data_IF_597283512983
#
_entry.id   IF_597283512983
#
_cell.length_a   1.000
_cell.length_b   1.000
_cell.length_c   1.000
_cell.angle_alpha   90.00
_cell.angle_beta   90.00
_cell.angle_gamma   90.00
#
_symmetry.space_group_name_H-M   'P 1'
#
loop_
_entity.id
_entity.type
_entity.pdbx_description
1 polymer ?
#
# COMPACT_ATOMS: atom_id res chain seq x y z
N UNK A 1 -60.15 -14.64 2.70
CA UNK A 1 -60.90 -13.41 3.51
C UNK A 1 -59.83 -12.64 4.16
N UNK A 2 -58.83 -11.47 3.73
CA UNK A 2 -59.65 -10.24 3.36
C UNK A 2 -58.13 -9.47 2.96
N UNK A 3 -58.05 -8.88 1.67
CA UNK A 3 -57.24 -8.11 1.04
C UNK A 3 -57.16 -6.60 1.82
N UNK A 4 -56.44 -5.73 2.22
CA UNK A 4 -56.46 -4.67 2.71
C UNK A 4 -55.49 -4.00 2.45
N UNK A 5 -55.74 -3.33 1.08
CA UNK A 5 -54.51 -2.12 0.23
C UNK A 5 -54.77 -0.79 1.05
N UNK A 6 -53.51 -0.45 1.66
CA UNK A 6 -53.24 0.84 1.93
C UNK A 6 -52.38 1.85 0.72
N UNK A 7 -53.16 2.40 -0.03
CA UNK A 7 -52.84 3.46 -1.07
C UNK A 7 -52.59 4.81 0.04
N UNK A 8 -51.24 4.96 -0.06
CA UNK A 8 -50.52 6.36 0.53
C UNK A 8 -50.52 7.21 -0.79
N UNK A 9 -51.11 8.41 -0.03
CA UNK A 9 -50.73 9.26 -1.15
C UNK A 9 -49.85 10.47 -1.53
N UNK A 10 -49.86 10.60 -2.58
CA UNK A 10 -48.41 10.95 -3.73
C UNK A 10 -49.25 12.66 -3.70
N UNK A 11 -49.37 13.44 -2.73
CA UNK A 11 -49.36 14.76 -2.77
C UNK A 11 -48.68 15.72 -1.87
N UNK A 12 -47.53 16.34 -1.65
CA UNK A 12 -47.01 18.15 -1.47
C UNK A 12 -45.45 18.00 -0.80
N UNK A 13 -44.82 17.52 -1.00
CA UNK A 13 -43.37 18.26 -1.13
C UNK A 13 -42.82 18.93 -1.93
N UNK A 14 -42.90 20.22 -2.40
CA UNK A 14 -42.01 20.92 -3.03
C UNK A 14 -41.15 21.32 -1.60
N UNK A 15 -40.09 21.00 -1.84
CA UNK A 15 -38.74 21.03 -0.68
C UNK A 15 -37.92 22.32 -1.41
N UNK A 16 -37.94 23.61 -1.37
CA UNK A 16 -37.05 24.63 -1.23
C UNK A 16 -35.69 24.50 -1.79
N UNK A 17 -35.63 24.85 -2.80
CA UNK A 17 -34.19 24.75 -3.22
C UNK A 17 -33.15 25.61 -2.42
N UNK A 18 -32.14 25.25 -1.72
CA UNK A 18 -31.02 26.50 -1.22
C UNK A 18 -30.73 27.03 -2.26
N UNK A 19 -30.53 28.05 -2.10
CA UNK A 19 -29.47 28.92 -2.72
C UNK A 19 -28.06 28.65 -3.25
N UNK A 20 -27.58 28.61 -4.30
CA UNK A 20 -25.98 28.49 -4.89
C UNK A 20 -25.53 30.26 -4.09
N UNK A 21 -24.56 30.01 -2.81
CA UNK A 21 -23.77 30.40 -2.60
C UNK A 21 -22.65 30.57 -3.89
N UNK A 22 -22.49 31.27 -4.10
CA UNK A 22 -21.01 31.50 -5.18
C UNK A 22 -19.71 31.24 -4.34
N UNK A 23 -19.37 30.35 -4.15
CA UNK A 23 -17.41 30.11 -3.79
C UNK A 23 -17.06 30.83 -5.16
N UNK A 24 -16.16 31.21 -4.73
CA UNK A 24 -14.98 32.34 -5.76
C UNK A 24 -14.14 30.96 -6.45
N UNK A 25 -13.82 31.21 -7.34
CA UNK A 25 -13.41 30.78 -8.26
C UNK A 25 -11.64 31.04 -7.76
N UNK A 26 -11.27 29.50 -7.05
CA UNK A 26 -10.06 29.26 -6.44
C UNK A 26 -9.40 29.09 -8.06
N UNK A 27 -8.55 29.62 -8.32
CA UNK A 27 -7.50 29.66 -9.35
C UNK A 27 -6.48 28.52 -9.26
N UNK A 28 -6.93 27.60 -10.64
CA UNK A 28 -6.12 26.37 -10.63
C UNK A 28 -4.61 26.58 -11.19
N UNK A 29 -4.01 26.98 -9.93
CA UNK A 29 -2.51 27.92 -10.73
C UNK A 29 -2.22 26.61 -9.14
N UNK A 30 -1.05 25.98 -9.89
CA UNK A 30 0.08 24.99 -9.37
C UNK A 30 -0.33 23.89 -8.18
N UNK A 31 -0.02 22.92 -8.36
CA UNK A 31 -0.79 22.16 -7.36
C UNK A 31 0.98 22.27 -7.21
N UNK A 32 0.93 22.51 -5.44
CA UNK A 32 2.36 22.58 -5.19
C UNK A 32 2.71 21.28 -5.16
N UNK A 33 3.83 20.46 -5.27
CA UNK A 33 4.70 19.31 -4.69
C UNK A 33 4.11 19.54 -3.41
N UNK A 34 3.49 18.48 -2.61
CA UNK A 34 3.97 18.62 -1.38
C UNK A 34 5.37 18.80 -0.67
N UNK A 35 6.02 20.30 -0.25
CA UNK A 35 7.25 19.78 0.46
C UNK A 35 6.83 19.23 1.48
N UNK A 36 7.93 18.29 1.93
CA UNK A 36 7.95 17.02 2.23
C UNK A 36 9.49 17.63 2.68
N UNK A 37 9.42 18.02 4.19
CA UNK A 37 10.90 18.75 4.72
C UNK A 37 11.65 17.40 4.53
N UNK A 38 13.33 17.76 3.71
CA UNK A 38 14.46 16.94 3.44
C UNK A 38 15.22 16.56 5.09
N UNK A 39 14.47 16.75 5.85
CA UNK A 39 14.79 16.50 7.32
C UNK A 39 13.93 15.79 7.63
N UNK A 40 14.05 14.06 7.91
CA UNK A 40 12.65 13.24 9.17
C UNK A 40 11.59 13.23 7.43
N UNK A 41 11.68 11.78 6.89
CA UNK A 41 10.86 11.11 6.08
C UNK A 41 10.25 10.36 7.65
N UNK A 42 8.96 11.00 8.03
CA UNK A 42 8.25 10.16 9.12
C UNK A 42 7.84 8.83 8.23
N UNK A 43 7.99 8.04 9.14
CA UNK A 43 7.55 6.24 9.12
C UNK A 43 6.58 6.10 8.47
N UNK A 44 5.68 5.92 7.22
CA UNK A 44 4.57 5.60 6.99
C UNK A 44 4.45 4.75 7.05
N UNK A 45 3.64 4.30 7.95
CA UNK A 45 2.97 2.67 8.26
C UNK A 45 1.49 2.56 6.75
N UNK A 46 2.10 1.64 6.17
CA UNK A 46 1.19 1.35 5.06
C UNK A 46 0.54 0.18 5.71
N UNK A 47 -1.04 0.21 5.58
CA UNK A 47 -2.09 -1.00 5.61
C UNK A 47 -2.22 -1.44 4.35
N UNK A 48 -1.44 -2.16 3.91
CA UNK A 48 -1.62 -2.90 2.59
C UNK A 48 -2.29 -3.83 2.64
N UNK A 49 -3.46 -3.97 1.97
CA UNK A 49 -4.69 -4.60 1.40
C UNK A 49 -4.48 -4.94 -0.12
N UNK A 50 -3.69 -6.37 -0.14
CA UNK A 50 -3.64 -7.30 -1.44
C UNK A 50 -5.14 -7.81 -1.76
N UNK A 51 -5.71 -7.18 -2.84
CA UNK A 51 -6.97 -7.85 -3.04
C UNK A 51 -6.80 -8.19 -4.61
N UNK A 52 -6.36 -9.60 -4.19
CA UNK A 52 -6.54 -10.23 -5.90
C UNK A 52 -8.34 -10.46 -6.71
N UNK A 53 -9.29 -9.94 -5.91
CA UNK A 53 -10.61 -9.77 -6.12
C UNK A 53 -11.08 -8.50 -5.65
N UNK A 54 -11.01 -7.42 -6.22
CA UNK A 54 -12.45 -6.70 -5.72
C UNK A 54 -13.90 -6.90 -6.67
N UNK A 55 -13.65 -7.93 -5.76
CA UNK A 55 -15.04 -8.63 -6.59
C UNK A 55 -16.22 -7.46 -6.49
N UNK A 56 -16.46 -7.20 -8.10
CA UNK A 56 -17.60 -5.95 -8.21
C UNK A 56 -17.60 -5.20 -6.98
N UNK A 57 -16.93 -4.10 -7.55
CA UNK A 57 -17.00 -2.61 -6.62
C UNK A 57 -18.79 -1.88 -7.43
N UNK A 58 -19.62 -2.40 -6.39
CA UNK A 58 -20.57 -1.37 -6.95
C UNK A 58 -20.82 -0.40 -7.09
N UNK A 59 -21.20 0.45 -8.27
CA UNK A 59 -20.64 1.73 -8.65
C UNK A 59 -21.91 3.00 -7.32
N UNK A 60 -21.67 2.36 -6.32
CA UNK A 60 -22.34 3.11 -4.95
C UNK A 60 -21.01 3.79 -4.50
N UNK A 61 -20.85 4.85 -4.45
CA UNK A 61 -19.65 5.84 -4.43
C UNK A 61 -19.64 5.84 -2.51
N UNK A 62 -19.47 4.63 -2.15
CA UNK A 62 -19.31 4.33 -0.84
C UNK A 62 -17.76 4.66 -0.65
N UNK A 63 -17.05 5.20 0.48
CA UNK A 63 -15.91 5.18 0.70
C UNK A 63 -15.54 4.04 1.22
N UNK A 64 -14.44 3.53 0.76
CA UNK A 64 -13.67 2.31 1.45
C UNK A 64 -13.65 2.19 2.59
N UNK A 65 -14.35 1.20 3.56
CA UNK A 65 -14.32 1.29 5.17
C UNK A 65 -13.09 1.61 5.83
N UNK A 66 -12.18 0.76 5.37
CA UNK A 66 -10.83 1.43 5.76
C UNK A 66 -10.31 3.09 5.35
N UNK A 67 -10.77 3.41 4.72
CA UNK A 67 -10.19 4.99 4.34
C UNK A 67 -11.12 5.63 5.42
N UNK A 68 -12.28 4.90 5.91
CA UNK A 68 -12.95 6.01 7.23
C UNK A 68 -12.21 5.39 8.29
N UNK A 69 -11.83 4.65 8.32
CA UNK A 69 -11.00 4.13 9.64
C UNK A 69 -9.55 4.98 10.03
N UNK A 70 -8.85 5.08 8.72
CA UNK A 70 -7.67 5.65 8.66
C UNK A 70 -8.08 7.45 8.90
N UNK A 71 -8.86 7.98 8.27
CA UNK A 71 -9.27 9.09 8.29
C UNK A 71 -9.80 9.51 10.41
N UNK A 72 -10.39 8.39 10.58
CA UNK A 72 -10.63 8.40 12.59
C UNK A 72 -9.21 8.04 13.29
N UNK A 73 -8.09 7.89 12.79
CA UNK A 73 -7.23 7.64 13.40
C UNK A 73 -6.33 8.48 13.98
N UNK A 74 -5.46 8.42 14.84
CA UNK A 74 -5.26 9.83 16.04
C UNK A 74 -3.81 10.02 15.30
N UNK A 75 -3.40 9.04 14.57
CA UNK A 75 -1.70 9.10 13.82
C UNK A 75 -2.25 9.29 12.52
N UNK A 76 -1.36 9.19 11.42
CA UNK A 76 -1.38 9.62 10.08
C UNK A 76 -1.51 7.52 9.33
N UNK A 77 -2.71 7.52 8.80
CA UNK A 77 -2.89 6.45 7.86
C UNK A 77 -3.31 6.57 6.90
N UNK A 78 -2.04 5.53 6.13
CA UNK A 78 -2.53 5.86 4.40
C UNK A 78 -3.31 4.58 3.95
N UNK A 79 -4.30 4.40 3.03
CA UNK A 79 -4.85 2.84 2.53
C UNK A 79 -4.27 3.55 1.31
N UNK A 80 -3.24 2.29 1.00
CA UNK A 80 -2.48 2.27 -0.42
C UNK A 80 -2.95 0.97 -0.68
N UNK A 81 -2.89 0.92 -2.22
CA UNK A 81 -3.41 -0.49 -3.04
C UNK A 81 -2.30 -0.87 -3.26
N UNK A 82 -1.73 -2.34 -2.73
CA UNK A 82 -0.07 -2.57 -2.77
C UNK A 82 -0.24 -3.78 -4.30
N UNK A 83 0.56 -4.11 -4.79
CA UNK A 83 0.94 -5.27 -6.02
C UNK A 83 -0.06 -5.27 -6.68
N UNK A 84 -0.08 -4.25 -7.74
CA UNK A 84 -1.09 -4.28 -8.83
C UNK A 84 -0.15 -4.38 -9.83
N UNK A 85 -0.88 -5.11 -11.05
CA UNK A 85 -0.45 -5.28 -12.49
C UNK A 85 -1.69 -4.74 -13.43
N UNK A 86 -2.52 -4.35 -12.74
CA UNK A 86 -3.87 -4.65 -13.74
C UNK A 86 -4.25 -2.68 -13.34
N UNK A 87 -4.48 -2.06 -15.27
CA UNK A 87 -4.04 -1.07 -15.10
C UNK A 87 -6.17 -0.39 -14.59
N UNK A 88 -6.89 -1.66 -14.89
CA UNK A 88 -8.26 -1.44 -14.73
C UNK A 88 -8.43 -1.20 -13.12
N UNK A 89 -8.01 -2.05 -12.68
CA UNK A 89 -7.57 -2.53 -10.61
C UNK A 89 -7.14 -1.04 -10.37
N UNK A 90 -6.21 -0.36 -10.80
CA UNK A 90 -5.54 0.64 -10.51
C UNK A 90 -6.72 1.78 -10.49
N UNK A 91 -6.85 2.08 -11.69
CA UNK A 91 -8.32 2.84 -11.94
C UNK A 91 -9.54 2.96 -10.80
N UNK A 92 -9.94 1.34 -10.72
CA UNK A 92 -10.90 1.20 -9.37
C UNK A 92 -10.78 1.81 -8.02
N UNK A 93 -9.27 1.42 -7.72
CA UNK A 93 -8.58 1.84 -6.69
C UNK A 93 -8.57 3.74 -6.56
N UNK A 94 -8.58 4.20 -7.54
CA UNK A 94 -8.00 6.09 -7.38
C UNK A 94 -9.37 6.07 -7.20
N UNK A 95 -10.49 5.55 -7.87
CA UNK A 95 -11.75 6.39 -7.73
C UNK A 95 -12.30 6.03 -6.86
N UNK A 96 -11.98 4.78 -5.81
CA UNK A 96 -12.51 4.24 -4.75
C UNK A 96 -11.78 5.58 -3.29
N UNK A 97 -10.47 6.50 -3.98
CA UNK A 97 -9.94 7.25 -2.84
C UNK A 97 -8.80 6.53 -2.24
N UNK A 98 -8.41 5.83 -2.93
CA UNK A 98 -6.97 5.01 -2.11
C UNK A 98 -5.92 6.50 -1.97
N UNK A 99 -5.29 6.27 -0.67
CA UNK A 99 -4.48 7.57 -0.62
C UNK A 99 -3.07 7.19 -1.49
N UNK A 100 -2.76 6.38 -2.15
CA UNK A 100 -1.68 5.65 -2.80
C UNK A 100 -1.49 4.66 -2.77
N UNK A 101 -1.01 4.46 -4.49
CA UNK A 101 -1.27 3.06 -5.24
C UNK A 101 0.13 2.16 -5.72
N UNK A 102 0.37 1.18 -5.74
CA UNK A 102 1.67 0.96 -6.42
C UNK A 102 1.01 -0.14 -8.10
N UNK A 103 1.96 0.36 -8.52
CA UNK A 103 2.02 -0.34 -10.28
C UNK A 103 3.40 -0.95 -9.79
N UNK A 104 3.24 -2.68 -10.21
CA UNK A 104 4.32 -3.42 -10.00
C UNK A 104 4.27 -3.90 -11.19
N UNK A 105 5.57 -3.16 -12.10
CA UNK A 105 5.88 -3.22 -13.48
C UNK A 105 7.35 -4.33 -13.47
N UNK A 106 7.54 -4.75 -12.25
CA UNK A 106 8.90 -6.08 -12.22
C UNK A 106 8.32 -7.02 -13.54
N UNK A 107 7.14 -7.49 -13.70
CA UNK A 107 6.83 -8.57 -14.25
C UNK A 107 7.04 -8.03 -15.74
N UNK A 108 6.83 -6.70 -15.99
CA UNK A 108 7.07 -6.58 -17.76
C UNK A 108 8.07 -6.78 -18.45
N UNK A 109 7.87 -7.03 -19.81
CA UNK A 109 9.10 -8.20 -20.40
C UNK A 109 10.07 -7.22 -20.68
N UNK A 110 10.29 -5.63 -20.72
CA UNK A 110 11.63 -4.85 -20.66
C UNK A 110 11.04 -3.77 -19.60
N UNK A 111 12.84 -3.11 -19.21
CA UNK A 111 12.33 -1.86 -18.63
C UNK A 111 11.92 -0.99 -19.25
N UNK A 112 12.26 -1.05 -20.40
CA UNK A 112 11.52 0.36 -20.85
C UNK A 112 9.94 0.66 -21.08
N UNK A 113 9.38 -0.52 -20.84
CA UNK A 113 8.00 -1.08 -20.79
C UNK A 113 7.26 -0.83 -19.31
N UNK A 114 8.50 -1.20 -18.85
CA UNK A 114 8.25 -0.63 -16.90
C UNK A 114 7.88 0.71 -16.53
N UNK A 115 9.15 1.48 -17.44
CA UNK A 115 9.36 2.91 -17.09
C UNK A 115 7.93 3.34 -17.66
N UNK A 116 7.89 3.01 -18.99
CA UNK A 116 6.47 3.63 -20.09
C UNK A 116 4.99 3.68 -18.92
N UNK A 117 4.72 2.44 -18.80
CA UNK A 117 3.44 1.99 -17.99
C UNK A 117 3.80 2.96 -16.48
N UNK A 118 4.88 2.65 -15.58
CA UNK A 118 4.38 3.45 -14.57
C UNK A 118 4.93 5.33 -14.51
N UNK A 119 5.18 5.54 -15.67
CA UNK A 119 5.34 7.30 -15.95
C UNK A 119 3.65 7.53 -16.37
N UNK A 120 3.13 6.54 -17.12
CA UNK A 120 1.63 6.84 -17.77
C UNK A 120 0.94 6.91 -16.28
N UNK A 121 0.74 5.71 -15.51
CA UNK A 121 0.20 5.64 -14.55
C UNK A 121 0.79 6.93 -13.61
N UNK A 122 1.64 7.52 -13.18
CA UNK A 122 2.41 8.38 -11.97
C UNK A 122 1.59 9.56 -12.47
N UNK A 123 1.47 9.66 -14.20
CA UNK A 123 0.59 10.96 -14.89
C UNK A 123 -1.00 11.32 -14.32
N UNK A 124 -1.49 9.73 -14.26
CA UNK A 124 -2.84 9.69 -14.06
C UNK A 124 -3.10 9.94 -12.65
N UNK A 125 -2.08 9.12 -11.44
CA UNK A 125 -2.46 9.25 -10.47
C UNK A 125 -1.77 10.85 -9.42
N UNK A 126 -0.82 11.86 -9.83
CA UNK A 126 -0.92 12.48 -9.51
C UNK A 126 -1.45 14.14 -10.54
N UNK A 127 -2.45 13.72 -11.15
CA UNK A 127 -3.49 14.45 -11.77
C UNK A 127 -4.88 14.27 -10.53
N UNK A 128 -5.20 13.52 -9.66
CA UNK A 128 -6.26 13.39 -8.93
C UNK A 128 -5.12 13.87 -7.32
N UNK A 129 -4.38 13.71 -7.42
CA UNK A 129 -3.55 13.97 -5.85
C UNK A 129 -3.34 12.86 -4.88
N UNK A 130 -2.87 11.51 -6.06
CA UNK A 130 -2.43 10.46 -5.38
C UNK A 130 -0.97 9.66 -5.98
N UNK A 131 -0.46 9.38 -4.98
CA UNK A 131 0.94 9.11 -4.68
C UNK A 131 1.20 7.62 -4.97
N UNK A 132 2.01 7.21 -5.97
CA UNK A 132 2.08 6.38 -6.90
C UNK A 132 3.74 5.45 -6.35
N UNK A 133 3.43 4.29 -6.32
CA UNK A 133 5.01 3.47 -5.61
C UNK A 133 5.13 2.81 -6.92
N UNK A 134 6.03 2.28 -7.59
CA UNK A 134 7.16 1.88 -8.15
C UNK A 134 7.47 0.57 -8.02
N UNK A 135 7.86 -0.83 -8.59
CA UNK A 135 9.01 -1.45 -8.37
C UNK A 135 10.17 -1.83 -10.03
N UNK A 136 11.29 -1.43 -8.99
CA UNK A 136 12.31 -1.84 -10.11
C UNK A 136 13.13 -3.15 -9.01
N UNK A 137 13.65 -3.94 -10.24
CA UNK A 137 14.09 -5.61 -10.12
C UNK A 137 13.06 -6.13 -10.01
N UNK A 138 13.00 -7.13 -9.00
CA UNK A 138 12.43 -8.30 -8.78
C UNK A 138 12.67 -8.84 -7.39
N UNK A 139 11.83 -8.54 -6.08
CA UNK A 139 11.26 -9.25 -5.06
C UNK A 139 11.26 -11.12 -5.30
N UNK A 140 11.35 -11.53 -6.10
CA UNK A 140 10.91 -13.20 -5.97
C UNK A 140 10.23 -13.49 -4.88
N UNK A 141 9.78 -15.02 -5.13
CA UNK A 141 8.76 -15.53 -4.32
C UNK A 141 7.22 -15.27 -4.46
N UNK A 142 6.88 -14.60 -5.50
CA UNK A 142 5.37 -14.78 -5.72
C UNK A 142 5.02 -15.63 -6.83
N UNK A 143 3.80 -16.64 -6.31
CA UNK A 143 3.83 -17.81 -7.51
C UNK A 143 2.81 -17.01 -8.46
N UNK A 144 3.06 -17.00 -9.78
CA UNK A 144 1.80 -16.46 -10.76
C UNK A 144 0.51 -17.88 -11.24
N UNK A 145 -0.47 -17.51 -11.64
CA UNK A 145 -1.37 -18.09 -11.73
C UNK A 145 -1.06 -19.83 -12.40
N UNK A 146 0.04 -20.01 -13.27
CA UNK A 146 0.48 -21.08 -13.94
C UNK A 146 1.96 -21.79 -12.53
N UNK A 147 1.81 -21.20 -11.70
CA UNK A 147 2.37 -21.92 -10.65
C UNK A 147 4.21 -21.16 -10.48
N UNK A 148 4.46 -20.66 -11.87
CA UNK A 148 5.59 -20.56 -11.42
C UNK A 148 6.02 -19.12 -10.49
N UNK A 149 7.21 -19.26 -9.99
CA UNK A 149 7.54 -18.20 -8.69
C UNK A 149 8.98 -17.58 -9.68
N UNK A 150 8.35 -15.91 -8.74
CA UNK A 150 9.42 -14.81 -9.58
C UNK A 150 10.79 -15.13 -9.02
N UNK A 151 11.69 -14.65 -10.51
CA UNK A 151 13.35 -14.88 -9.60
C UNK A 151 13.16 -13.55 -9.44
N UNK A 152 14.36 -13.84 -8.19
CA UNK A 152 14.56 -12.15 -7.22
C UNK A 152 15.92 -11.91 -8.36
N UNK A 153 15.84 -10.68 -8.80
CA UNK A 153 16.46 -9.35 -9.94
C UNK A 153 16.85 -8.75 -8.84
N UNK A 154 18.28 -8.61 -8.55
CA UNK A 154 18.54 -6.72 -7.76
C UNK A 154 18.29 -5.57 -8.23
N UNK A 155 18.54 -4.19 -7.69
CA UNK A 155 17.92 -2.85 -8.15
C UNK A 155 19.81 -2.67 -8.29
N UNK A 156 19.56 -2.26 -9.15
CA UNK A 156 20.75 -1.62 -9.56
C UNK A 156 21.04 0.12 -9.34
N UNK A 157 22.01 0.50 -8.46
CA UNK A 157 21.73 2.15 -8.19
C UNK A 157 21.66 3.06 -9.51
N UNK A 158 22.12 2.92 -10.69
CA UNK A 158 21.74 3.43 -11.66
C UNK A 158 20.77 3.45 -12.38
N UNK A 159 20.53 2.24 -12.01
CA UNK A 159 19.10 2.03 -13.08
C UNK A 159 17.91 2.41 -11.69
N UNK A 160 18.15 2.72 -11.08
CA UNK A 160 17.33 3.34 -9.61
C UNK A 160 17.17 4.69 -10.01
N UNK A 161 18.11 5.13 -10.26
CA UNK A 161 18.34 6.90 -10.83
C UNK A 161 17.46 7.09 -11.80
N UNK A 162 18.11 6.34 -12.83
CA UNK A 162 17.23 6.57 -14.19
C UNK A 162 15.35 6.58 -14.16
N UNK A 163 15.15 5.08 -13.48
CA UNK A 163 14.06 4.93 -13.26
C UNK A 163 13.34 5.83 -12.71
N UNK A 164 13.40 6.32 -11.38
CA UNK A 164 12.72 7.73 -11.00
C UNK A 164 12.81 8.96 -11.36
N UNK A 165 13.58 9.16 -12.11
CA UNK A 165 14.04 10.54 -13.14
C UNK A 165 13.26 10.22 -14.02
N UNK A 166 12.69 8.99 -15.39
CA UNK A 166 11.93 8.87 -15.81
C UNK A 166 10.11 8.81 -16.03
N UNK A 167 10.54 8.06 -14.31
CA UNK A 167 8.52 7.93 -14.41
C UNK A 167 8.37 8.86 -13.44
N UNK A 168 9.03 9.49 -12.32
CA UNK A 168 8.46 10.89 -11.78
C UNK A 168 7.42 10.00 -10.52
N UNK A 169 7.67 8.46 -10.22
CA UNK A 169 7.40 8.06 -8.75
C UNK A 169 7.29 8.30 -7.83
N UNK A 170 6.59 8.46 -6.51
CA UNK A 170 6.36 9.21 -5.58
C UNK A 170 7.17 8.16 -4.14
N UNK A 171 7.40 6.81 -4.27
CA UNK A 171 7.94 5.75 -4.04
C UNK A 171 8.89 4.71 -5.25
N UNK A 172 9.84 4.38 -4.33
CA UNK A 172 10.72 3.21 -4.69
C UNK A 172 10.97 1.40 -4.46
N UNK A 173 10.02 0.98 -4.99
CA UNK A 173 10.37 -0.85 -3.63
C UNK A 173 11.83 -1.07 -4.94
N UNK A 174 12.50 -1.31 -3.94
CA UNK A 174 13.98 -2.41 -5.13
C UNK A 174 13.90 -3.47 -4.24
N UNK A 175 14.68 -4.09 -5.04
CA UNK A 175 14.90 -5.69 -4.86
C UNK A 175 16.72 -5.81 -3.88
N UNK A 176 16.88 -6.40 -2.53
CA UNK A 176 18.01 -6.36 -2.55
C UNK A 176 18.38 -7.49 -1.57
N UNK A 177 17.57 -8.81 -1.59
CA UNK A 177 17.79 -9.89 -0.93
C UNK A 177 17.10 -10.04 -0.46
N UNK A 178 15.74 -9.95 -0.38
CA UNK A 178 14.64 -10.05 0.22
C UNK A 178 13.27 -10.97 -0.96
N UNK A 179 12.57 -12.00 -0.41
CA UNK A 179 11.85 -12.80 -1.13
C UNK A 179 10.37 -12.34 -0.50
N UNK A 180 9.08 -12.75 -1.07
CA UNK A 180 8.04 -12.53 -0.80
C UNK A 180 7.78 -14.20 0.16
N UNK A 181 6.86 -14.27 1.18
CA UNK A 181 6.23 -15.60 1.89
C UNK A 181 7.26 -15.81 3.09
N UNK A 182 7.55 -17.11 2.93
CA UNK A 182 8.28 -17.67 3.76
C UNK A 182 9.60 -18.20 3.42
N UNK A 183 10.24 -17.35 4.10
CA UNK A 183 11.95 -17.88 3.07
C UNK A 183 12.13 -19.31 3.79
N UNK A 184 12.66 -19.67 2.90
CA UNK A 184 13.56 -21.33 3.33
C UNK A 184 14.61 -21.54 3.52
N UNK A 185 15.51 -20.19 3.37
CA UNK A 185 16.74 -19.77 4.27
C UNK A 185 16.62 -18.83 4.36
N UNK A 186 17.69 -18.66 5.44
CA UNK A 186 18.12 -17.16 6.02
C UNK A 186 18.07 -16.49 4.85
N UNK A 187 18.05 -14.99 4.56
CA UNK A 187 18.36 -14.03 3.76
C UNK A 187 19.37 -13.30 3.94
N UNK A 188 20.38 -13.32 3.03
CA UNK A 188 21.35 -12.29 2.80
C UNK A 188 21.15 -11.09 2.03
N UNK A 189 20.91 -9.72 2.88
CA UNK A 189 20.71 -8.25 2.37
C UNK A 189 21.43 -7.98 1.96
N UNK A 190 21.70 -6.89 0.78
CA UNK A 190 22.64 -6.45 0.26
C UNK A 190 22.51 -5.18 1.07
N UNK A 191 22.86 -4.73 2.28
CA UNK A 191 23.01 -3.60 2.70
C UNK A 191 23.86 -2.36 1.75
N UNK A 192 25.35 -2.72 1.82
CA UNK A 192 25.79 -1.88 0.74
C UNK A 192 25.41 -1.19 -0.31
N UNK A 193 24.56 -2.26 -1.04
CA UNK A 193 23.94 -2.02 -2.69
C UNK A 193 22.58 -1.20 -2.00
N UNK A 194 21.80 -1.22 -0.84
CA UNK A 194 20.55 -0.72 -0.05
C UNK A 194 21.33 1.17 0.23
N UNK A 195 22.71 1.36 0.37
CA UNK A 195 23.21 2.70 0.78
C UNK A 195 23.55 3.50 -0.45
N UNK A 196 24.13 2.47 -1.71
CA UNK A 196 24.41 2.83 -3.14
C UNK A 196 23.03 3.80 -3.42
N UNK A 197 22.08 2.30 -3.72
CA UNK A 197 20.71 3.19 -4.20
C UNK A 197 20.06 4.07 -3.40
N UNK A 198 20.57 4.78 -1.92
CA UNK A 198 19.47 5.69 -1.63
C UNK A 198 20.69 6.82 -1.66
N UNK A 199 21.98 6.83 -2.37
CA UNK A 199 22.62 8.11 -2.51
C UNK A 199 22.59 8.16 -3.99
N UNK A 200 21.74 7.54 -4.72
CA UNK A 200 21.71 7.79 -6.38
C UNK A 200 20.06 8.36 -6.34
N UNK A 201 18.75 8.45 -5.44
CA UNK A 201 17.48 8.74 -5.52
C UNK A 201 17.44 9.46 -4.74
N UNK A 202 16.44 10.26 -5.13
CA UNK A 202 15.80 11.29 -3.87
C UNK A 202 14.23 11.08 -3.34
N UNK A 203 13.79 9.89 -3.79
CA UNK A 203 12.03 9.39 -3.32
C UNK A 203 12.40 7.93 -2.12
N UNK A 204 11.59 8.25 -1.18
CA UNK A 204 11.87 7.24 -0.27
C UNK A 204 11.88 5.83 -0.89
N UNK A 205 12.57 5.26 -0.20
CA UNK A 205 12.87 3.42 -0.54
C UNK A 205 11.93 2.65 0.01
N UNK A 206 11.18 1.74 -0.62
CA UNK A 206 10.03 0.64 -0.16
C UNK A 206 11.07 -0.67 0.24
N UNK A 207 10.95 -1.50 0.94
CA UNK A 207 11.72 -2.72 1.49
C UNK A 207 9.90 -3.91 1.14
N UNK A 208 9.91 -4.47 0.07
CA UNK A 208 8.63 -5.80 -0.27
C UNK A 208 9.36 -7.31 0.78
N UNK A 209 8.41 -8.13 0.98
CA UNK A 209 9.28 -9.21 1.58
C UNK A 209 9.70 -9.43 2.61
N UNK A 210 9.42 -8.13 3.97
CA UNK A 210 10.00 -7.90 5.06
C UNK A 210 9.62 -9.36 6.11
N UNK A 211 9.04 -9.86 5.86
CA UNK A 211 8.42 -11.25 6.82
C UNK A 211 8.90 -12.15 6.46
N UNK A 212 9.65 -12.57 8.20
CA UNK A 212 10.50 -13.65 8.10
C UNK A 212 12.44 -12.51 8.51
N UNK A 213 12.11 -11.78 8.59
CA UNK A 213 13.88 -10.97 8.12
C UNK A 213 13.87 -11.13 10.00
N UNK A 214 15.36 -11.27 10.68
CA UNK A 214 15.40 -10.68 11.86
C UNK A 214 15.51 -9.67 11.78
N UNK A 215 15.49 -9.17 13.48
CA UNK A 215 15.18 -7.85 14.03
C UNK A 215 16.45 -6.62 13.65
N UNK A 216 17.92 -7.83 13.69
CA UNK A 216 18.87 -7.12 13.13
C UNK A 216 18.89 -6.32 11.41
N UNK A 217 18.21 -7.11 10.61
CA UNK A 217 18.32 -7.28 9.18
C UNK A 217 17.28 -5.86 9.29
N UNK A 218 16.10 -6.07 9.94
CA UNK A 218 15.51 -4.71 9.83
C UNK A 218 16.00 -3.50 10.38
N UNK A 219 16.54 -3.58 11.19
CA UNK A 219 17.22 -2.27 11.69
C UNK A 219 18.16 -1.99 10.77
N UNK A 220 19.02 -3.17 10.05
CA UNK A 220 20.07 -2.48 9.14
C UNK A 220 19.15 -1.66 7.56
N UNK A 221 18.26 -2.75 7.33
CA UNK A 221 17.50 -2.12 6.12
C UNK A 221 17.16 -0.39 6.30
N UNK A 222 16.66 -0.61 7.74
CA UNK A 222 16.08 1.10 8.43
C UNK A 222 17.27 1.95 7.94
N UNK A 223 18.06 1.51 9.10
CA UNK A 223 19.54 2.60 8.95
C UNK A 223 20.49 2.53 7.37
N UNK A 224 20.23 1.46 6.75
CA UNK A 224 20.40 1.57 5.34
C UNK A 224 19.67 2.65 4.12
N UNK A 225 18.69 3.26 4.63
CA UNK A 225 17.63 4.53 3.97
C UNK A 225 16.58 3.93 3.40
N UNK A 226 15.76 2.46 4.36
CA UNK A 226 14.28 2.25 4.01
C UNK A 226 13.38 2.77 4.63
N UNK A 227 12.52 3.66 3.88
CA UNK A 227 11.41 4.75 4.67
C UNK A 227 9.81 3.93 4.61
N UNK A 228 9.81 2.89 4.16
CA UNK A 228 8.74 1.93 4.31
C UNK A 228 9.03 1.10 4.48
N UNK A 229 8.75 -0.72 5.01
CA UNK A 229 8.41 -1.96 4.64
C UNK A 229 6.96 -2.48 4.70
N UNK A 230 6.67 -3.41 3.81
CA UNK A 230 5.46 -4.03 3.81
C UNK A 230 6.21 -5.86 4.49
N UNK A 231 5.23 -5.66 5.59
CA UNK A 231 4.95 -7.09 5.89
C UNK A 231 3.61 -7.49 6.31
N UNK A 232 3.37 -8.71 5.66
CA UNK A 232 1.86 -9.38 6.11
C UNK A 232 2.05 -10.57 6.56
N UNK A 233 3.11 -11.99 6.14
CA UNK A 233 3.40 -13.39 6.60
C UNK A 233 3.21 -13.11 7.74
N UNK A 234 4.22 -12.57 8.73
CA UNK A 234 4.76 -12.47 10.33
C UNK A 234 3.19 -12.09 11.16
N UNK A 235 2.02 -11.41 10.37
CA UNK A 235 1.36 -10.76 11.50
C UNK A 235 0.18 -12.11 10.74
N UNK A 236 -0.28 -12.27 9.69
CA UNK A 236 -1.33 -13.63 9.33
C UNK A 236 -0.64 -15.14 10.29
N UNK A 237 0.79 -15.17 10.40
CA UNK A 237 1.09 -16.56 10.81
C UNK A 237 1.17 -15.95 12.53
N UNK A 238 0.69 -14.80 13.25
CA UNK A 238 0.55 -14.49 14.61
C UNK A 238 -1.19 -15.02 14.95
N UNK A 239 -2.06 -14.65 13.72
CA UNK A 239 -3.44 -14.95 13.73
C UNK A 239 -3.10 -16.72 13.94
N UNK A 240 -2.79 -17.10 12.83
CA UNK A 240 -2.53 -18.79 13.09
C UNK A 240 -2.33 -19.32 14.34
N UNK A 241 -0.99 -18.98 15.07
CA UNK A 241 -0.30 -19.65 16.29
C UNK A 241 -1.55 -19.27 17.82
N UNK A 242 -2.00 -18.03 17.03
CA UNK A 242 -2.87 -18.10 18.32
C UNK A 242 -4.23 -18.45 18.49
N UNK A 243 -4.61 -18.95 16.99
CA UNK A 243 -5.06 -19.99 16.65
C UNK A 243 -5.49 -21.37 17.19
N UNK A 244 -4.33 -21.58 16.58
CA UNK A 244 -4.25 -22.96 16.80
C UNK A 244 -3.79 -23.57 18.27
N UNK A 245 -2.85 -22.29 19.34
CA UNK A 245 -3.10 -22.47 20.49
C UNK A 245 -4.52 -22.67 21.29
N UNK A 246 -5.56 -22.54 21.00
CA UNK A 246 -6.42 -22.79 21.62
C UNK A 246 -7.63 -23.18 21.13
N UNK A 247 -7.15 -24.88 20.61
CA UNK A 247 -7.74 -25.64 19.49
C UNK A 247 -9.72 -25.75 20.01
N UNK A 248 -9.94 -25.31 21.53
CA UNK A 248 -11.34 -25.47 22.12
C UNK A 248 -12.05 -24.76 22.31
N UNK A 249 -11.32 -22.88 22.04
CA UNK A 249 -12.11 -22.09 21.63
C UNK A 249 -13.27 -21.94 20.88
N UNK A 250 -14.66 -21.29 21.13
CA UNK A 250 -15.63 -21.11 20.28
C UNK A 250 -15.27 -20.02 19.13
N UNK A 251 -15.46 -19.53 18.45
CA UNK A 251 -15.47 -18.85 16.82
C UNK A 251 -15.22 -17.60 17.42
N UNK A 252 -16.39 -17.16 18.33
CA UNK A 252 -15.89 -15.58 18.53
C UNK A 252 -14.65 -15.13 18.84
N UNK A 253 -14.44 -15.79 20.21
CA UNK A 253 -13.09 -16.17 20.39
C UNK A 253 -11.76 -16.07 20.14
N UNK A 254 -12.00 -17.06 19.12
CA UNK A 254 -10.92 -17.47 18.10
C UNK A 254 -10.72 -16.26 17.02
N UNK A 255 -11.61 -15.17 16.53
CA UNK A 255 -11.30 -14.31 15.97
C UNK A 255 -10.85 -13.25 17.02
N UNK A 256 -11.43 -13.56 18.64
CA UNK A 256 -10.58 -12.03 19.37
C UNK A 256 -9.18 -12.51 19.39
N UNK A 257 -8.90 -13.59 19.75
CA UNK A 257 -7.76 -13.87 19.96
C UNK A 257 -6.83 -13.66 18.41
N UNK A 258 -7.19 -13.86 17.43
CA UNK A 258 -6.29 -13.80 15.88
C UNK A 258 -6.39 -12.41 15.89
N UNK A 259 -7.20 -11.21 15.65
CA UNK A 259 -7.29 -10.05 16.34
C UNK A 259 -6.19 -9.51 16.86
N UNK A 260 -6.31 -10.10 18.71
CA UNK A 260 -5.15 -9.23 19.71
C UNK A 260 -3.56 -9.63 18.75
N UNK A 261 -3.29 -10.82 18.42
CA UNK A 261 -2.01 -11.49 17.82
C UNK A 261 -1.35 -10.77 16.96
N UNK A 262 -2.70 -10.23 15.53
CA UNK A 262 -2.21 -9.66 14.89
C UNK A 262 -1.94 -8.15 15.35
N UNK A 263 -2.68 -7.55 16.12
CA UNK A 263 -2.28 -6.08 16.97
C UNK A 263 -0.88 -6.16 17.52
N UNK A 264 -0.54 -7.25 18.31
CA UNK A 264 0.51 -7.24 18.69
C UNK A 264 1.83 -8.04 17.65
N UNK A 265 1.29 -8.41 16.60
CA UNK A 265 2.35 -8.68 15.69
C UNK A 265 3.10 -7.21 14.85
N UNK A 266 1.70 -6.23 15.20
CA UNK A 266 2.10 -5.38 14.04
C UNK A 266 3.11 -4.41 14.89
N UNK A 267 2.20 -4.01 16.56
CA UNK A 267 3.05 -3.10 17.48
C UNK A 267 4.31 -3.27 17.55
N UNK A 268 5.07 -4.47 17.61
CA UNK A 268 5.84 -4.63 17.76
C UNK A 268 6.88 -4.52 16.65
N UNK A 269 6.50 -4.99 15.49
CA UNK A 269 6.95 -3.96 14.05
C UNK A 269 7.19 -2.79 14.14
N UNK A 270 5.89 -2.10 14.65
CA UNK A 270 6.31 -0.79 14.18
C UNK A 270 7.41 -0.07 15.60
N UNK A 271 6.96 -0.68 16.65
CA UNK A 271 8.46 -0.24 17.80
C UNK A 271 9.53 -0.54 16.90
N UNK A 272 9.86 -1.79 16.23
CA UNK A 272 11.47 -2.60 15.66
C UNK A 272 11.89 -1.79 14.57
N UNK A 273 10.84 -1.20 13.94
CA UNK A 273 11.22 0.25 12.59
C UNK A 273 11.01 1.27 13.19
N UNK A 274 11.20 1.53 14.74
CA UNK A 274 11.09 3.55 15.02
C UNK A 274 9.45 4.05 14.34
N UNK A 275 9.04 3.26 14.26
CA UNK A 275 7.66 4.43 14.38
C UNK A 275 6.76 4.98 14.87
N UNK A 276 7.07 4.60 16.09
CA UNK A 276 6.26 4.81 17.33
C UNK A 276 6.54 6.46 17.85
N UNK A 277 5.49 6.90 18.18
CA UNK A 277 5.81 8.45 18.74
C UNK A 277 6.23 9.69 17.27
N UNK A 278 5.56 9.25 16.26
CA UNK A 278 6.18 9.86 15.11
C UNK A 278 5.11 10.34 14.03
N UNK A 279 3.67 10.01 14.66
CA UNK A 279 2.60 10.25 14.13
C UNK A 279 2.03 11.28 15.10
#
# INVERSE_FOLDING_TARGET
>A
MAQHAVRADQRNIRAQRPQRSERPHADAGQARRADLPAEGVDRIVAVCEQRRDLGRVRHDRQPVPQGEQARRAKVPVAVHLDHTYNFELLMQALRAGFGSVMYDGSREKTSEENIRKSAEIVRIAHGMGVGVECELGSVGGLTDSNGKVDQMVYTEPEEAKSFVDQTGTDFLAVSIGTCHGVYKATPKLDIPRLREIRKTVSVPLVLHGGSGLSDDDFRNTVAGGISKINVFTDVILAAKRAIAEHPDAGYTNLNLLAEDAMVEATVRKLELFGGCGKG
#
